data_IF_060485894660
#
_entry.id   IF_060485894660
#
_cell.length_a   1.000
_cell.length_b   1.000
_cell.length_c   1.000
_cell.angle_alpha   90.00
_cell.angle_beta   90.00
_cell.angle_gamma   90.00
#
_symmetry.space_group_name_H-M   'P 1'
#
loop_
_entity.id
_entity.type
_entity.pdbx_description
1 polymer ?
#
# COMPACT_ATOMS: atom_id res chain seq x y z
N UNK A 1 5.90 -11.54 63.89
CA UNK A 1 4.91 -11.87 63.99
C UNK A 1 3.85 -10.90 62.63
N UNK A 2 3.24 -12.04 62.34
CA UNK A 2 1.28 -12.52 62.51
C UNK A 2 0.88 -10.88 62.19
N UNK A 3 -0.32 -11.35 60.94
CA UNK A 3 -1.00 -12.18 60.40
C UNK A 3 -1.44 -11.99 58.85
N UNK A 4 -1.58 -13.32 58.48
CA UNK A 4 -2.08 -13.98 57.28
C UNK A 4 -3.37 -13.51 57.40
N UNK A 5 -4.34 -12.71 56.34
CA UNK A 5 -5.69 -13.06 56.01
C UNK A 5 -5.97 -13.73 54.55
N UNK A 6 -6.80 -14.65 53.93
CA UNK A 6 -7.36 -15.02 53.47
C UNK A 6 -8.52 -14.50 53.15
N UNK A 7 -9.00 -14.88 51.99
CA UNK A 7 -10.59 -14.56 51.35
C UNK A 7 -10.46 -14.98 49.97
N UNK A 8 -11.10 -16.21 49.74
CA UNK A 8 -12.40 -17.28 49.73
C UNK A 8 -12.91 -17.11 48.58
N UNK A 9 -12.63 -18.05 47.15
CA UNK A 9 -12.78 -18.54 46.00
C UNK A 9 -14.32 -18.52 45.57
N UNK A 10 -15.55 -17.82 45.20
CA UNK A 10 -16.67 -17.75 45.30
C UNK A 10 -17.36 -18.69 44.19
N UNK A 11 -17.37 -19.99 43.54
CA UNK A 11 -17.75 -20.51 42.15
C UNK A 11 -19.25 -20.62 42.22
N UNK A 12 -19.60 -19.17 41.67
CA UNK A 12 -21.26 -19.62 41.58
C UNK A 12 -21.67 -20.14 39.85
N UNK A 13 -21.85 -21.52 39.94
CA UNK A 13 -22.72 -22.17 38.70
C UNK A 13 -24.02 -21.23 38.73
N UNK A 14 -24.15 -20.90 37.26
CA UNK A 14 -25.47 -20.39 36.82
C UNK A 14 -26.03 -21.59 35.97
N UNK A 15 -27.33 -22.43 36.28
CA UNK A 15 -28.01 -23.50 35.83
C UNK A 15 -29.34 -22.40 35.33
N UNK A 16 -29.00 -22.41 34.08
CA UNK A 16 -29.98 -22.36 32.71
C UNK A 16 -31.14 -23.31 32.59
N UNK A 17 -31.88 -22.94 33.21
CA UNK A 17 -33.78 -23.93 33.33
C UNK A 17 -34.19 -23.66 31.42
N UNK A 18 -33.99 -24.99 30.92
CA UNK A 18 -34.77 -24.57 29.33
C UNK A 18 -35.89 -24.99 29.95
N UNK A 19 -36.71 -23.91 29.69
CA UNK A 19 -38.63 -23.95 29.72
C UNK A 19 -38.92 -23.87 27.62
N UNK A 20 -39.02 -25.39 27.62
CA UNK A 20 -39.80 -25.82 26.36
C UNK A 20 -40.96 -24.91 26.53
N UNK A 21 -41.12 -23.52 25.92
CA UNK A 21 -41.90 -22.72 25.60
C UNK A 21 -42.74 -23.24 23.77
N UNK A 22 -43.54 -23.85 23.59
CA UNK A 22 -44.59 -24.02 22.71
C UNK A 22 -44.47 -23.22 21.39
N UNK A 23 -43.90 -22.81 20.27
CA UNK A 23 -44.04 -22.31 19.67
C UNK A 23 -45.46 -21.81 18.55
N UNK A 24 -45.64 -20.73 18.71
CA UNK A 24 -46.53 -19.93 18.61
C UNK A 24 -47.36 -20.06 16.50
N UNK A 25 -48.33 -20.26 16.31
CA UNK A 25 -48.27 -21.06 14.93
C UNK A 25 -49.19 -19.67 14.28
N UNK A 26 -48.85 -18.65 14.17
CA UNK A 26 -49.18 -17.42 13.59
C UNK A 26 -48.16 -16.45 12.96
N UNK A 27 -46.83 -16.72 13.34
CA UNK A 27 -45.60 -15.92 12.63
C UNK A 27 -45.37 -17.01 11.69
N UNK A 28 -45.43 -17.87 10.70
CA UNK A 28 -45.08 -18.34 9.27
C UNK A 28 -45.85 -17.68 8.13
N UNK A 29 -46.44 -16.43 8.30
CA UNK A 29 -47.36 -16.34 6.75
C UNK A 29 -46.72 -15.06 6.56
N UNK A 30 -46.18 -14.79 7.32
CA UNK A 30 -45.49 -13.32 6.58
C UNK A 30 -43.91 -12.94 6.63
N UNK A 31 -43.34 -14.12 7.01
CA UNK A 31 -41.94 -13.93 6.33
C UNK A 31 -41.50 -15.07 5.66
N UNK A 32 -41.89 -15.54 4.62
CA UNK A 32 -42.50 -16.33 3.62
C UNK A 32 -42.06 -15.92 2.20
N UNK A 33 -42.81 -14.62 1.92
CA UNK A 33 -42.93 -13.60 0.70
C UNK A 33 -41.87 -12.78 0.45
N UNK A 34 -41.02 -13.14 0.91
CA UNK A 34 -39.39 -11.91 1.44
C UNK A 34 -38.38 -12.94 0.88
N UNK A 35 -38.32 -14.28 0.86
CA UNK A 35 -37.47 -15.29 0.46
C UNK A 35 -38.10 -15.77 -1.01
N UNK A 36 -38.82 -15.22 -1.93
CA UNK A 36 -38.73 -15.71 -3.13
C UNK A 36 -38.61 -15.11 -4.35
N UNK A 37 -37.12 -14.36 -4.29
CA UNK A 37 -36.99 -14.35 -5.45
C UNK A 37 -35.46 -15.33 -6.07
N UNK A 38 -35.83 -15.90 -6.33
CA UNK A 38 -35.29 -17.29 -7.07
C UNK A 38 -34.27 -17.25 -7.41
N UNK A 39 -32.94 -17.09 -6.10
CA UNK A 39 -31.90 -17.15 -6.78
C UNK A 39 -31.29 -18.58 -7.63
N UNK A 40 -32.55 -19.32 -8.30
CA UNK A 40 -32.16 -20.77 -8.89
C UNK A 40 -32.35 -20.50 -10.28
N UNK A 41 -32.84 -19.10 -10.94
CA UNK A 41 -33.43 -18.72 -12.13
C UNK A 41 -32.52 -18.33 -13.08
N UNK A 42 -31.46 -17.91 -12.21
CA UNK A 42 -30.30 -16.62 -12.62
C UNK A 42 -29.42 -17.48 -13.37
N UNK A 43 -28.95 -18.88 -13.07
CA UNK A 43 -27.98 -19.80 -13.71
C UNK A 43 -27.66 -19.97 -14.94
N UNK A 44 -28.70 -19.24 -15.76
CA UNK A 44 -28.52 -19.79 -17.17
C UNK A 44 -29.02 -18.67 -17.83
N UNK A 45 -28.25 -18.16 -19.07
CA UNK A 45 -28.56 -17.61 -20.15
C UNK A 45 -28.09 -15.99 -20.56
N UNK A 46 -27.47 -15.59 -19.96
CA UNK A 46 -26.34 -14.59 -20.07
C UNK A 46 -25.53 -14.88 -21.23
N UNK A 47 -25.52 -15.01 -22.31
CA UNK A 47 -25.09 -15.17 -23.36
C UNK A 47 -23.63 -14.34 -23.42
N UNK A 48 -22.17 -14.77 -23.84
CA UNK A 48 -20.73 -14.21 -24.11
C UNK A 48 -20.96 -12.28 -24.45
N UNK A 49 -21.70 -12.33 -25.31
CA UNK A 49 -22.06 -11.12 -25.94
C UNK A 49 -22.99 -10.49 -24.90
N UNK A 50 -23.74 -11.03 -24.14
CA UNK A 50 -24.63 -10.10 -22.97
C UNK A 50 -23.62 -9.68 -22.08
N UNK A 51 -22.90 -10.74 -21.88
CA UNK A 51 -21.94 -10.37 -20.62
C UNK A 51 -21.07 -9.44 -20.91
N UNK A 52 -20.37 -9.39 -22.03
CA UNK A 52 -19.71 -8.23 -22.78
C UNK A 52 -20.28 -6.78 -23.13
N UNK A 53 -21.51 -6.81 -23.34
CA UNK A 53 -22.43 -5.84 -23.14
C UNK A 53 -22.51 -4.96 -21.79
N UNK A 54 -23.10 -6.03 -20.51
CA UNK A 54 -23.48 -5.84 -19.60
C UNK A 54 -22.16 -4.93 -18.77
N UNK A 55 -20.73 -5.77 -19.10
CA UNK A 55 -19.56 -4.99 -18.90
C UNK A 55 -19.18 -3.11 -18.96
N UNK A 56 -19.63 -2.88 -20.59
CA UNK A 56 -19.04 -2.12 -20.94
C UNK A 56 -20.59 -1.03 -20.07
N UNK A 57 -21.86 -1.30 -19.87
CA UNK A 57 -22.37 -0.53 -19.56
C UNK A 57 -22.18 -0.67 -17.87
N UNK A 58 -21.63 -1.22 -17.31
CA UNK A 58 -21.41 -1.52 -15.73
C UNK A 58 -19.70 0.03 -15.78
N UNK A 59 -19.39 0.01 -17.08
CA UNK A 59 -17.89 1.26 -17.11
C UNK A 59 -18.73 2.30 -17.24
N UNK A 60 -19.73 2.47 -18.16
CA UNK A 60 -20.67 3.47 -18.87
C UNK A 60 -21.35 4.01 -17.24
N UNK A 61 -21.46 3.21 -16.38
CA UNK A 61 -22.76 3.95 -14.80
C UNK A 61 -21.13 4.11 -14.18
N UNK A 62 -20.37 3.59 -13.82
CA UNK A 62 -19.29 3.90 -12.89
C UNK A 62 -18.46 5.27 -13.10
N UNK A 63 -18.68 5.32 -11.87
CA UNK A 63 -18.09 7.08 -12.02
C UNK A 63 -16.40 6.59 -11.56
N UNK A 64 -15.92 5.84 -11.91
CA UNK A 64 -14.15 5.64 -11.78
C UNK A 64 -13.73 6.27 -12.79
N UNK A 65 -12.53 6.70 -12.70
CA UNK A 65 -11.22 6.82 -13.55
C UNK A 65 -10.46 6.00 -14.29
N UNK A 66 -10.45 5.34 -15.66
CA UNK A 66 -9.91 4.11 -16.12
C UNK A 66 -8.41 4.90 -16.69
N UNK A 67 -6.93 4.48 -16.34
CA UNK A 67 -5.87 4.60 -16.59
C UNK A 67 -5.52 3.34 -17.83
N UNK A 68 -5.28 4.08 -18.87
CA UNK A 68 -4.81 3.57 -19.93
C UNK A 68 -3.68 4.07 -20.74
N UNK A 69 -2.54 3.47 -21.32
CA UNK A 69 -1.40 3.88 -21.75
C UNK A 69 -1.20 5.15 -20.48
N UNK A 70 -1.16 5.33 -19.86
CA UNK A 70 -1.09 6.92 -19.01
C UNK A 70 -2.00 7.77 -19.41
N UNK A 71 -3.19 7.59 -20.17
CA UNK A 71 -4.46 8.68 -20.51
C UNK A 71 -5.66 8.31 -19.68
N UNK A 72 -5.82 8.84 -18.61
CA UNK A 72 -6.88 8.91 -17.86
C UNK A 72 -8.42 9.34 -19.03
N UNK A 73 -8.95 8.22 -18.36
CA UNK A 73 -10.58 8.33 -19.03
C UNK A 73 -11.51 8.11 -17.95
N UNK A 74 -12.65 8.81 -18.05
CA UNK A 74 -13.90 8.78 -17.30
C UNK A 74 -14.87 7.51 -17.73
N UNK A 75 -15.77 6.76 -17.20
CA UNK A 75 -16.07 5.44 -17.52
C UNK A 75 -17.22 5.69 -18.61
N UNK A 76 -17.95 6.65 -18.74
CA UNK A 76 -18.59 7.16 -20.03
C UNK A 76 -17.56 6.85 -21.40
N UNK A 77 -16.19 7.85 -21.31
CA UNK A 77 -15.00 7.67 -22.16
C UNK A 77 -14.37 6.44 -22.79
N UNK A 78 -14.46 5.61 -21.54
CA UNK A 78 -13.87 4.43 -21.30
C UNK A 78 -14.85 3.15 -22.17
N UNK A 79 -16.41 3.23 -21.88
CA UNK A 79 -17.18 2.54 -22.55
C UNK A 79 -17.01 3.03 -23.91
N UNK A 80 -17.21 4.37 -24.30
CA UNK A 80 -17.40 4.54 -25.79
C UNK A 80 -15.73 3.31 -26.82
N UNK A 81 -15.13 3.87 -25.76
CA UNK A 81 -13.91 3.25 -26.48
C UNK A 81 -13.94 1.54 -26.79
N UNK A 82 -14.43 0.88 -25.50
CA UNK A 82 -14.65 -0.38 -25.63
C UNK A 82 -15.92 -1.09 -26.42
N UNK A 83 -16.75 -0.31 -26.60
CA UNK A 83 -17.99 -0.49 -27.61
C UNK A 83 -16.96 -0.47 -29.33
N UNK A 84 -16.28 0.60 -29.67
CA UNK A 84 -15.62 0.60 -30.69
C UNK A 84 -14.53 -0.29 -30.80
N UNK A 85 -13.88 -0.95 -30.08
CA UNK A 85 -13.06 -1.88 -30.24
C UNK A 85 -13.92 -3.45 -30.23
N UNK A 86 -15.18 -3.54 -29.66
CA UNK A 86 -15.71 -4.54 -30.04
C UNK A 86 -16.71 -4.16 -31.59
N UNK A 87 -17.16 -2.94 -32.12
CA UNK A 87 -17.74 -2.61 -33.06
C UNK A 87 -16.39 -3.31 -34.49
N UNK A 88 -15.40 -2.70 -34.32
CA UNK A 88 -14.08 -2.82 -35.11
C UNK A 88 -13.63 -4.48 -35.12
N UNK A 89 -13.78 -5.33 -34.18
CA UNK A 89 -13.13 -6.92 -34.08
C UNK A 89 -14.80 -7.79 -33.49
N UNK A 90 -15.86 -7.82 -34.10
CA UNK A 90 -16.89 -8.51 -33.67
C UNK A 90 -16.69 -9.83 -33.19
N UNK A 91 -16.25 -10.59 -34.09
CA UNK A 91 -15.14 -12.10 -34.06
C UNK A 91 -14.23 -12.12 -33.49
N UNK A 92 -13.49 -11.46 -32.92
CA UNK A 92 -11.99 -11.38 -32.50
C UNK A 92 -12.29 -11.65 -30.74
N UNK A 93 -13.79 -11.83 -30.45
CA UNK A 93 -13.47 -12.21 -29.01
C UNK A 93 -14.70 -13.38 -28.97
N UNK A 94 -14.03 -13.91 -28.34
CA UNK A 94 -15.05 -15.62 -28.41
C UNK A 94 -16.05 -15.71 -26.60
N UNK A 95 -15.38 -14.88 -25.90
CA UNK A 95 -15.97 -15.17 -24.23
C UNK A 95 -15.79 -13.95 -23.83
N UNK A 96 -16.47 -13.00 -23.03
CA UNK A 96 -16.26 -12.01 -22.08
C UNK A 96 -14.40 -12.37 -21.46
N UNK A 97 -14.39 -13.04 -21.00
CA UNK A 97 -12.96 -13.23 -20.48
C UNK A 97 -12.17 -13.01 -21.06
N UNK A 98 -11.83 -13.89 -22.50
CA UNK A 98 -11.51 -13.33 -23.62
C UNK A 98 -11.21 -12.05 -24.43
N UNK A 99 -12.73 -11.51 -24.40
CA UNK A 99 -12.73 -9.65 -24.41
C UNK A 99 -11.80 -8.91 -22.80
N UNK A 100 -11.61 -9.22 -21.87
CA UNK A 100 -11.12 -8.44 -20.61
C UNK A 100 -9.71 -8.93 -20.73
N UNK A 101 -8.94 -9.84 -21.25
CA UNK A 101 -7.84 -10.29 -21.61
C UNK A 101 -7.37 -9.92 -22.11
N UNK A 102 -7.94 -9.59 -23.73
CA UNK A 102 -7.49 -8.49 -24.68
C UNK A 102 -7.63 -7.37 -24.58
N UNK A 103 -8.51 -6.71 -23.91
CA UNK A 103 -8.78 -5.40 -23.44
C UNK A 103 -7.71 -4.97 -22.55
N UNK A 104 -7.10 -5.89 -21.45
CA UNK A 104 -6.67 -5.19 -20.91
C UNK A 104 -5.06 -5.67 -20.52
N UNK A 105 -4.81 -6.78 -21.66
CA UNK A 105 -3.38 -6.71 -22.36
C UNK A 105 -2.53 -5.40 -22.11
N UNK A 106 -1.42 -5.10 -21.70
CA UNK A 106 -0.82 -4.14 -22.51
C UNK A 106 -0.43 -4.17 -23.85
N UNK A 107 -0.35 -2.86 -24.11
CA UNK A 107 0.33 -3.44 -25.70
C UNK A 107 1.93 -3.67 -26.35
N UNK A 108 2.49 -3.44 -24.89
CA UNK A 108 4.20 -4.18 -24.66
C UNK A 108 4.15 -3.96 -23.38
N UNK A 109 5.37 -4.98 -23.46
CA UNK A 109 5.70 -5.88 -22.54
C UNK A 109 6.44 -4.89 -21.23
N UNK A 110 6.65 -3.90 -21.39
CA UNK A 110 7.48 -2.70 -20.87
C UNK A 110 6.08 -1.79 -20.56
N UNK A 111 5.13 -1.83 -20.79
CA UNK A 111 3.65 -0.29 -19.95
C UNK A 111 3.59 -0.90 -18.82
N UNK A 112 3.16 0.09 -18.21
CA UNK A 112 2.59 -0.34 -17.34
C UNK A 112 1.55 -0.40 -17.45
N UNK A 113 0.80 -1.37 -16.44
CA UNK A 113 -0.33 -2.32 -16.30
C UNK A 113 -1.71 -1.01 -15.98
N UNK A 114 -2.84 -1.66 -17.10
CA UNK A 114 -3.75 -0.44 -17.50
C UNK A 114 -4.48 -0.51 -15.69
N UNK A 115 -4.94 0.66 -14.88
CA UNK A 115 -5.35 0.29 -13.67
C UNK A 115 -6.77 1.55 -13.77
N UNK A 116 -7.77 1.63 -12.82
CA UNK A 116 -8.93 1.87 -12.35
C UNK A 116 -8.63 2.63 -10.79
N UNK A 117 -9.07 3.84 -10.77
CA UNK A 117 -8.69 4.57 -9.53
C UNK A 117 -10.23 4.59 -8.68
N UNK A 118 -10.88 4.01 -7.89
CA UNK A 118 -11.54 3.78 -7.26
C UNK A 118 -12.18 4.91 -6.47
N UNK A 119 -10.88 5.43 -6.07
CA UNK A 119 -10.63 7.09 -5.48
C UNK A 119 -9.07 7.54 -5.59
N UNK A 120 -9.22 8.89 -5.09
CA UNK A 120 -7.28 9.66 -5.46
C UNK A 120 -6.37 8.90 -4.62
N UNK A 121 -7.05 7.80 -3.81
CA UNK A 121 -5.87 6.87 -2.86
C UNK A 121 -6.24 5.57 -3.44
N UNK A 122 -7.05 5.04 -3.79
CA UNK A 122 -7.08 3.58 -4.28
C UNK A 122 -7.41 3.46 -5.47
N UNK A 123 -6.61 2.48 -6.18
CA UNK A 123 -6.41 2.24 -7.26
C UNK A 123 -6.16 0.57 -7.24
N UNK A 124 -6.83 0.13 -8.56
CA UNK A 124 -6.67 -1.31 -8.69
C UNK A 124 -6.50 -1.75 -10.10
N UNK A 125 -5.53 -2.99 -10.79
CA UNK A 125 -5.86 -3.10 -11.77
C UNK A 125 -6.77 -3.28 -12.80
N UNK A 126 -6.82 -2.66 -13.68
CA UNK A 126 -8.35 -2.74 -14.55
C UNK A 126 -8.67 -4.31 -15.21
N UNK A 127 -7.43 -5.25 -15.19
CA UNK A 127 -8.35 -6.47 -15.65
C UNK A 127 -8.77 -7.52 -13.94
N UNK A 128 -8.58 -6.96 -13.12
CA UNK A 128 -8.48 -7.12 -11.50
C UNK A 128 -10.28 -6.38 -11.40
N UNK A 129 -10.44 -5.34 -11.36
CA UNK A 129 -11.81 -4.52 -11.59
C UNK A 129 -12.82 -5.61 -12.60
N UNK A 130 -12.61 -5.95 -13.75
CA UNK A 130 -13.41 -6.58 -15.00
C UNK A 130 -13.64 -7.53 -14.91
N UNK A 131 -12.77 -8.30 -14.01
CA UNK A 131 -13.01 -10.07 -13.22
C UNK A 131 -13.89 -9.92 -11.94
N UNK A 132 -13.77 -9.10 -11.15
CA UNK A 132 -14.53 -8.60 -10.14
C UNK A 132 -16.34 -8.84 -10.51
N UNK A 133 -16.79 -7.31 -11.82
CA UNK A 133 -17.52 -7.19 -12.68
C UNK A 133 -17.88 -8.87 -13.12
N UNK A 134 -17.52 -9.71 -13.95
CA UNK A 134 -17.97 -10.57 -14.13
C UNK A 134 -18.49 -11.53 -13.46
N UNK A 135 -17.26 -11.75 -12.66
CA UNK A 135 -18.01 -12.62 -11.71
C UNK A 135 -19.96 -12.46 -10.66
N UNK A 136 -19.37 -10.81 -10.67
CA UNK A 136 -20.92 -10.26 -10.13
C UNK A 136 -22.07 -10.70 -11.10
N UNK A 137 -21.76 -10.35 -12.40
CA UNK A 137 -22.53 -10.76 -13.82
C UNK A 137 -23.13 -12.56 -13.61
N UNK A 138 -22.12 -13.29 -13.23
CA UNK A 138 -22.18 -14.52 -13.75
C UNK A 138 -22.58 -15.41 -12.28
N UNK A 139 -23.03 -14.38 -10.90
CA UNK A 139 -23.50 -14.67 -9.70
C UNK A 139 -22.28 -15.28 -9.21
N UNK A 140 -21.00 -15.72 -9.64
CA UNK A 140 -19.74 -15.99 -8.84
C UNK A 140 -19.13 -15.15 -8.10
N UNK A 141 -18.72 -15.95 -6.61
CA UNK A 141 -17.76 -15.30 -5.96
C UNK A 141 -16.51 -14.31 -6.86
N UNK A 142 -16.36 -13.69 -6.67
CA UNK A 142 -14.41 -12.85 -7.41
C UNK A 142 -13.29 -13.77 -7.34
N UNK A 143 -13.03 -14.14 -8.61
CA UNK A 143 -11.67 -14.50 -8.80
C UNK A 143 -10.66 -14.66 -7.89
N UNK A 144 -10.06 -15.47 -7.08
CA UNK A 144 -8.92 -14.81 -6.33
C UNK A 144 -7.93 -14.41 -6.69
N UNK A 145 -7.30 -13.08 -6.57
CA UNK A 145 -6.39 -12.44 -7.44
C UNK A 145 -5.46 -13.42 -7.35
N UNK A 146 -4.87 -13.36 -8.73
CA UNK A 146 -3.40 -14.25 -8.92
C UNK A 146 -2.34 -13.98 -7.60
N UNK A 147 -1.48 -15.05 -7.28
CA UNK A 147 -1.02 -14.91 -6.42
C UNK A 147 0.42 -14.13 -6.98
N UNK A 148 0.84 -14.23 -8.29
CA UNK A 148 1.85 -13.62 -8.85
C UNK A 148 1.26 -12.16 -8.59
N UNK A 149 0.32 -11.58 -9.35
CA UNK A 149 -0.52 -10.50 -9.51
C UNK A 149 -0.15 -10.00 -7.85
N UNK A 150 -0.75 -10.62 -6.61
CA UNK A 150 -0.99 -10.22 -5.38
C UNK A 150 0.87 -9.71 -5.34
N UNK A 151 1.38 -10.81 -5.58
CA UNK A 151 3.18 -10.66 -5.50
C UNK A 151 3.60 -9.43 -5.64
N UNK A 152 3.41 -8.89 -6.74
CA UNK A 152 3.89 -8.24 -7.76
C UNK A 152 3.27 -6.68 -6.96
N UNK A 153 1.92 -6.74 -6.72
CA UNK A 153 1.35 -5.32 -6.28
C UNK A 153 1.61 -5.38 -4.85
N UNK A 154 2.34 -5.76 -4.03
CA UNK A 154 2.36 -5.41 -2.85
C UNK A 154 3.92 -5.89 -2.83
N UNK A 155 5.32 -6.01 -3.65
CA UNK A 155 6.72 -5.61 -3.81
C UNK A 155 6.36 -3.69 -4.62
N UNK A 156 5.28 -3.49 -5.40
CA UNK A 156 5.42 -2.05 -5.58
C UNK A 156 4.97 -1.54 -4.77
N UNK A 157 3.85 -2.16 -4.08
CA UNK A 157 3.51 -1.14 -2.76
C UNK A 157 4.84 -0.83 -1.64
N UNK A 158 5.30 -1.85 -1.88
CA UNK A 158 6.52 -1.31 -0.72
C UNK A 158 7.90 -0.57 -1.57
N UNK A 159 7.82 -0.93 -2.55
CA UNK A 159 8.97 0.08 -3.21
C UNK A 159 8.57 1.74 -3.26
N UNK A 160 7.13 1.99 -3.59
CA UNK A 160 6.90 3.05 -3.38
C UNK A 160 6.57 3.82 -2.35
N UNK A 161 6.63 3.25 -0.77
CA UNK A 161 7.11 3.47 0.42
C UNK A 161 8.70 4.13 0.62
N UNK A 162 9.47 3.41 -0.11
CA UNK A 162 10.69 3.82 -0.13
C UNK A 162 10.63 4.84 -0.46
N UNK A 163 10.21 5.35 -1.84
CA UNK A 163 10.32 6.74 -2.94
C UNK A 163 9.70 7.58 -2.06
N UNK A 164 8.35 7.62 -1.33
CA UNK A 164 7.88 8.18 -0.76
C UNK A 164 8.83 8.73 0.98
N UNK A 165 9.58 7.92 1.25
CA UNK A 165 10.48 7.94 2.43
C UNK A 165 11.73 8.92 1.81
N UNK A 166 11.83 9.02 0.67
CA UNK A 166 12.93 9.71 0.06
C UNK A 166 12.61 11.13 -0.59
N UNK A 167 11.44 11.12 -0.66
CA UNK A 167 11.06 12.58 -0.96
C UNK A 167 10.12 13.47 0.42
N UNK A 168 10.09 13.05 1.72
CA UNK A 168 10.47 13.25 2.76
C UNK A 168 11.75 14.02 3.33
N UNK A 169 12.77 12.97 2.74
CA UNK A 169 13.98 13.67 2.93
C UNK A 169 14.63 14.87 1.68
N UNK A 170 13.84 14.75 0.68
CA UNK A 170 14.23 15.65 -0.43
C UNK A 170 13.77 17.14 0.03
N UNK A 171 12.34 17.11 0.38
CA UNK A 171 11.55 18.18 0.48
C UNK A 171 12.06 19.06 2.00
N UNK A 172 12.81 17.93 2.71
CA UNK A 172 13.02 18.95 4.45
C UNK A 172 14.22 19.75 3.65
N UNK A 173 13.54 21.24 4.70
CA UNK A 173 14.96 22.17 4.77
C UNK A 173 15.78 21.50 5.90
N UNK A 174 15.74 20.60 6.52
CA UNK A 174 16.99 20.13 7.78
C UNK A 174 18.08 19.76 6.89
N UNK A 175 19.19 20.25 8.01
CA UNK A 175 20.52 19.56 7.34
C UNK A 175 21.00 17.95 8.04
N UNK A 176 21.69 17.31 7.24
CA UNK A 176 22.02 16.11 7.53
C UNK A 176 22.98 15.65 7.55
N UNK A 177 23.77 15.01 8.51
CA UNK A 177 25.07 14.89 9.00
C UNK A 177 25.58 13.51 9.08
N UNK A 178 26.61 13.29 8.57
CA UNK A 178 27.25 11.97 8.73
C UNK A 178 27.89 12.01 10.64
N UNK A 179 27.61 10.61 10.81
CA UNK A 179 28.25 10.50 12.51
C UNK A 179 29.55 10.93 13.02
N UNK A 180 29.87 11.66 14.15
CA UNK A 180 31.21 11.67 14.50
C UNK A 180 32.01 10.08 14.95
N UNK A 181 33.01 10.26 13.77
CA UNK A 181 33.77 9.58 13.94
C UNK A 181 34.87 9.58 14.97
N UNK A 182 34.68 9.39 15.93
CA UNK A 182 36.18 8.85 17.06
C UNK A 182 37.30 8.87 16.38
N UNK A 183 38.26 9.98 16.07
CA UNK A 183 39.35 9.53 15.83
C UNK A 183 39.93 8.85 16.77
N UNK A 184 40.45 7.57 16.36
CA UNK A 184 41.35 6.36 16.72
C UNK A 184 42.41 6.79 17.03
N UNK A 185 43.40 7.35 17.54
CA UNK A 185 44.74 7.26 17.55
C UNK A 185 45.59 6.46 16.81
N UNK A 186 45.95 7.05 15.76
CA UNK A 186 46.98 5.98 15.66
C UNK A 186 47.87 6.01 16.14
N UNK A 187 48.28 4.20 15.99
CA UNK A 187 49.27 3.82 16.86
C UNK A 187 50.86 4.86 16.74
N UNK A 188 51.43 5.21 17.47
CA UNK A 188 52.95 5.76 17.29
C UNK A 188 52.51 7.65 17.02
N UNK A 189 51.87 8.23 17.01
CA UNK A 189 51.89 9.61 17.49
C UNK A 189 51.21 9.98 18.76
N UNK A 190 52.41 10.99 18.92
CA UNK A 190 52.47 11.37 20.86
C UNK A 190 51.60 12.28 20.58
N UNK A 191 50.75 12.62 21.92
CA UNK A 191 49.76 13.41 21.65
C UNK A 191 50.43 14.78 21.87
N UNK A 192 49.97 15.74 21.38
CA UNK A 192 50.41 17.13 21.11
C UNK A 192 50.32 17.50 22.60
N UNK A 193 51.71 18.56 23.11
CA UNK A 193 51.67 18.59 24.52
C UNK A 193 50.71 19.66 25.01
N UNK A 194 50.02 19.83 26.45
CA UNK A 194 49.68 20.80 27.04
C UNK A 194 49.28 22.03 26.27
N UNK A 195 48.69 22.36 25.34
CA UNK A 195 47.68 24.02 25.23
C UNK A 195 46.75 24.04 25.26
N UNK A 196 45.91 25.03 25.57
CA UNK A 196 44.53 25.32 25.52
C UNK A 196 44.26 24.86 24.23
N UNK A 197 43.54 23.90 23.58
CA UNK A 197 43.43 23.96 22.40
C UNK A 197 42.25 23.85 22.40
N UNK A 198 41.31 25.11 22.11
CA UNK A 198 39.77 25.01 21.28
C UNK A 198 39.43 24.24 20.91
N UNK A 199 38.82 23.37 21.07
CA UNK A 199 38.38 22.32 20.12
C UNK A 199 37.35 22.27 19.41
N UNK A 200 37.95 22.63 18.06
CA UNK A 200 37.29 22.81 16.99
C UNK A 200 36.57 21.50 16.57
N UNK A 201 35.21 21.13 16.89
CA UNK A 201 34.87 20.08 16.68
C UNK A 201 35.28 19.60 14.99
N UNK A 202 35.14 18.07 15.16
CA UNK A 202 35.94 17.79 14.01
C UNK A 202 34.68 18.27 12.66
N UNK A 203 35.42 18.89 11.56
CA UNK A 203 34.32 19.06 10.51
C UNK A 203 33.44 17.76 9.48
N UNK A 204 32.57 17.44 10.26
CA UNK A 204 31.28 16.55 9.51
C UNK A 204 31.17 16.69 8.10
N UNK A 205 31.01 15.68 7.46
CA UNK A 205 30.13 16.01 6.16
C UNK A 205 28.62 16.39 6.19
N UNK A 206 27.82 17.44 5.68
CA UNK A 206 27.19 18.28 5.71
C UNK A 206 26.11 17.92 4.45
N UNK A 207 25.10 17.39 4.44
CA UNK A 207 23.90 17.46 3.30
C UNK A 207 22.55 18.25 3.13
N UNK A 208 22.50 18.98 1.99
CA UNK A 208 20.85 19.44 2.44
C UNK A 208 19.75 18.14 1.95
N UNK A 209 18.74 18.42 2.40
CA UNK A 209 17.50 17.25 1.93
C UNK A 209 17.96 16.89 0.54
N UNK A 210 18.00 17.51 -0.73
CA UNK A 210 17.39 16.97 -1.66
C UNK A 210 19.43 16.53 -2.48
N UNK A 211 20.33 16.65 -1.80
CA UNK A 211 21.69 16.14 -1.92
C UNK A 211 21.72 14.43 -1.15
N UNK A 212 21.41 14.51 0.41
CA UNK A 212 20.86 13.96 1.35
C UNK A 212 20.12 12.72 0.41
N UNK A 213 19.04 13.05 -0.51
CA UNK A 213 17.86 12.01 -0.52
C UNK A 213 18.60 11.54 -2.00
N UNK A 214 18.74 12.27 -3.22
CA UNK A 214 20.39 11.68 -3.98
C UNK A 214 20.93 10.75 -3.60
N UNK A 215 21.71 11.44 -2.63
CA UNK A 215 22.94 9.89 -1.96
C UNK A 215 22.24 8.83 -1.44
N UNK A 216 21.29 8.77 -0.80
CA UNK A 216 20.14 7.71 -0.54
C UNK A 216 19.61 6.61 -1.72
N UNK A 217 19.18 7.28 -2.77
CA UNK A 217 18.60 6.78 -3.99
C UNK A 217 19.88 6.39 -4.36
N UNK A 218 20.79 6.83 -5.03
CA UNK A 218 22.33 5.77 -5.48
C UNK A 218 22.94 5.04 -4.84
N UNK A 219 22.54 5.26 -2.98
CA UNK A 219 23.06 3.96 -2.28
C UNK A 219 22.22 2.55 -2.12
N UNK A 220 21.25 3.29 -2.64
CA UNK A 220 19.60 2.14 -2.70
C UNK A 220 20.09 1.05 -4.20
N UNK A 221 19.61 2.09 -5.24
CA UNK A 221 20.19 1.49 -6.14
C UNK A 221 21.31 0.97 -6.64
N UNK A 222 22.31 1.03 -5.62
CA UNK A 222 23.75 0.19 -5.76
C UNK A 222 23.68 -0.94 -4.63
N UNK A 223 23.35 -0.74 -3.75
CA UNK A 223 22.93 -2.17 -2.76
C UNK A 223 21.68 -2.66 -2.27
N UNK A 224 20.81 -2.22 -3.05
CA UNK A 224 19.45 -2.05 -2.40
C UNK A 224 19.21 -3.33 -3.11
N UNK A 225 19.45 -3.93 -4.17
CA UNK A 225 18.69 -5.03 -5.15
C UNK A 225 17.55 -5.82 -4.12
N UNK A 226 18.09 -5.84 -3.16
CA UNK A 226 17.40 -7.11 -2.16
C UNK A 226 16.93 -6.44 -1.02
N UNK A 227 16.53 -5.00 -1.02
CA UNK A 227 16.11 -4.39 0.07
C UNK A 227 14.68 -3.69 -0.70
N UNK A 228 13.59 -4.27 -0.40
CA UNK A 228 12.35 -4.31 -1.14
C UNK A 228 11.23 -3.39 0.23
N UNK A 229 11.41 -3.18 1.25
CA UNK A 229 10.44 -2.58 2.28
C UNK A 229 11.26 -1.69 3.40
N UNK A 230 10.46 -0.73 3.56
CA UNK A 230 11.20 0.53 4.18
C UNK A 230 11.81 0.82 5.57
N UNK A 231 11.45 -0.46 6.28
CA UNK A 231 12.14 -1.01 7.36
C UNK A 231 13.50 -0.86 7.47
N UNK A 232 14.16 -2.11 6.45
CA UNK A 232 15.02 -2.45 5.58
C UNK A 232 15.89 -1.52 4.97
N UNK A 233 15.07 -0.38 4.38
CA UNK A 233 16.11 0.71 3.69
C UNK A 233 16.72 1.71 5.14
N UNK A 234 15.67 1.79 6.15
CA UNK A 234 15.63 3.00 6.77
C UNK A 234 16.92 2.64 7.66
N UNK A 235 16.99 0.95 8.11
CA UNK A 235 18.13 0.23 8.84
C UNK A 235 19.41 0.52 8.16
N UNK A 236 19.72 -0.06 6.96
CA UNK A 236 20.36 -0.59 6.28
C UNK A 236 21.66 0.32 5.09
N UNK A 237 20.07 1.15 4.24
CA UNK A 237 20.60 2.20 3.75
C UNK A 237 20.81 4.03 4.03
N UNK A 238 19.88 3.76 4.95
CA UNK A 238 19.83 5.17 5.85
C UNK A 238 21.26 4.95 6.52
N UNK A 239 22.10 3.95 7.15
CA UNK A 239 23.52 4.15 7.88
C UNK A 239 24.92 4.79 6.79
N UNK A 240 25.60 5.51 7.31
CA UNK A 240 26.96 5.66 6.79
C UNK A 240 27.52 4.91 6.00
N UNK A 241 27.77 3.67 6.76
CA UNK A 241 28.19 2.46 6.52
C UNK A 241 27.76 1.33 6.63
N UNK A 242 27.10 0.21 5.57
CA UNK A 242 26.90 -1.00 6.19
C UNK A 242 27.45 -1.34 7.05
N UNK A 243 28.62 -1.55 7.11
CA UNK A 243 29.55 -2.55 8.11
C UNK A 243 29.78 -2.16 9.48
N UNK A 244 29.38 -0.59 9.86
CA UNK A 244 28.91 -0.13 11.21
C UNK A 244 27.90 0.35 11.70
N UNK A 245 26.88 0.18 10.84
CA UNK A 245 25.31 0.49 10.78
C UNK A 245 25.42 1.99 11.66
N UNK A 246 26.14 3.05 11.43
CA UNK A 246 26.47 3.90 12.07
C UNK A 246 25.04 5.16 11.54
N UNK A 247 24.00 5.50 12.24
CA UNK A 247 22.76 6.04 11.47
C UNK A 247 23.41 7.63 11.46
N UNK A 248 23.01 7.96 10.44
CA UNK A 248 22.90 9.74 9.94
C UNK A 248 22.29 10.55 11.19
N UNK A 249 22.68 11.79 11.29
CA UNK A 249 21.89 12.61 11.91
C UNK A 249 21.16 14.07 11.31
N UNK A 250 20.12 14.09 11.88
CA UNK A 250 19.09 15.17 11.15
C UNK A 250 19.52 16.60 12.64
N UNK A 251 20.10 17.52 11.69
CA UNK A 251 20.01 19.16 12.64
C UNK A 251 18.80 20.25 12.39
N UNK A 252 18.71 20.15 13.15
CA UNK A 252 17.17 20.96 13.71
C UNK A 252 17.70 22.82 13.91
N UNK A 253 16.15 23.27 13.32
CA UNK A 253 16.85 24.53 13.20
C UNK A 253 17.41 25.49 14.48
N UNK A 254 16.77 24.72 15.68
CA UNK A 254 17.08 25.49 16.79
C UNK A 254 19.00 24.74 17.48
N UNK A 255 19.56 23.71 16.47
CA UNK A 255 20.78 23.18 16.39
C UNK A 255 20.67 21.86 16.58
N UNK A 256 19.79 21.46 17.55
CA UNK A 256 19.36 20.27 18.24
C UNK A 256 19.69 19.24 17.34
N UNK A 257 20.35 18.28 17.97
CA UNK A 257 20.63 16.78 16.73
C UNK A 257 19.51 15.69 16.87
N UNK A 258 18.99 14.67 16.15
CA UNK A 258 18.03 13.94 16.16
C UNK A 258 18.85 12.84 15.22
N UNK A 259 18.59 11.14 15.95
CA UNK A 259 19.04 10.54 15.04
C UNK A 259 17.89 10.38 13.84
N UNK A 260 18.56 10.22 12.27
CA UNK A 260 17.88 9.90 11.18
C UNK A 260 16.74 9.06 10.99
N UNK A 261 16.61 7.65 11.29
CA UNK A 261 15.71 6.57 11.44
C UNK A 261 14.67 7.04 12.49
N UNK A 262 14.89 7.48 13.34
CA UNK A 262 13.66 8.07 14.00
C UNK A 262 13.17 9.14 13.80
N UNK A 263 13.87 10.01 13.30
CA UNK A 263 13.31 11.26 12.59
C UNK A 263 12.67 11.08 11.23
N UNK A 264 12.86 10.11 10.53
CA UNK A 264 12.01 9.37 9.52
C UNK A 264 10.70 8.80 9.71
N UNK A 265 10.97 7.80 10.68
CA UNK A 265 9.61 7.49 11.02
C UNK A 265 8.87 8.45 11.79
N UNK A 266 8.91 9.35 12.28
CA UNK A 266 8.09 10.22 12.60
C UNK A 266 7.44 10.94 11.47
N UNK A 267 8.32 11.21 10.53
CA UNK A 267 7.82 12.60 9.43
C UNK A 267 6.67 11.41 8.39
N UNK A 268 6.95 10.37 8.21
CA UNK A 268 6.25 8.87 7.67
C UNK A 268 4.92 9.22 8.47
N UNK A 269 4.88 9.08 10.13
CA UNK A 269 3.61 8.05 10.50
C UNK A 269 2.47 9.62 10.65
N UNK A 270 3.63 10.66 10.66
CA UNK A 270 2.87 12.29 10.37
C UNK A 270 1.99 12.35 8.78
N UNK A 271 2.90 12.08 7.78
CA UNK A 271 2.32 11.76 6.35
C UNK A 271 0.70 10.64 6.25
N UNK A 272 1.21 9.69 7.05
CA UNK A 272 0.37 8.64 6.97
C UNK A 272 -1.07 8.79 7.72
N UNK A 273 -1.04 9.63 9.13
CA UNK A 273 -2.16 10.49 9.54
C UNK A 273 -2.96 11.46 9.02
N UNK A 274 -1.99 12.19 7.89
CA UNK A 274 -2.63 13.56 7.21
C UNK A 274 -3.64 12.85 6.48
N UNK A 275 -2.90 11.95 5.36
CA UNK A 275 -3.84 10.71 4.80
C UNK A 275 -5.29 10.19 4.98
N UNK A 276 -4.94 9.83 6.58
CA UNK A 276 -5.83 9.19 6.73
C UNK A 276 -7.06 9.86 6.96
N UNK A 277 -6.52 11.13 7.48
CA UNK A 277 -7.71 12.18 7.90
C UNK A 277 -8.29 12.84 6.72
N UNK A 278 -7.93 12.62 5.30
CA UNK A 278 -8.75 13.25 4.38
C UNK A 278 -7.80 13.97 4.23
N UNK A 279 -6.90 14.96 4.79
CA UNK A 279 -5.48 15.77 4.42
C UNK A 279 -4.88 15.82 2.67
N UNK A 280 -5.18 16.21 2.09
CA UNK A 280 -4.46 16.73 1.03
C UNK A 280 -2.76 17.41 1.35
N UNK A 281 -2.02 17.05 1.16
CA UNK A 281 -0.09 17.14 1.52
C UNK A 281 -0.47 18.82 0.43
#
# INVERSE_FOLDING_TARGET
MSARTAGLVTIGGAVVLVACGTPNPRILDATEEARGIQSEQLGHEMTEQQKIAALIDAVRRSEHTFIHDDIERNGAATADKLQLLLERDPTGVRSAREFIDRMAAPERTDEPADRVLLSEEESMLAKTWFHARLAELEGRPAPPADPEEVREAEEHARRLQILDALRVVERSELHFVAPSRKAVPKPGKKPPSSGPVRSRKPKRKEYTGPQFADMLRKKWEFLGADIDDVDTFIEEIASDSFSSMVRYRVIHEDGSEQDFAQWLRTQLDAERSVLAQGGAP
#
